data_IF_746644494581
#
_entry.id   IF_746644494581
#
_cell.length_a   1.000
_cell.length_b   1.000
_cell.length_c   1.000
_cell.angle_alpha   90.00
_cell.angle_beta   90.00
_cell.angle_gamma   90.00
#
_symmetry.space_group_name_H-M   'P 1'
#
loop_
_entity.id
_entity.type
_entity.pdbx_description
1 polymer ?
#
# COMPACT_ATOMS: atom_id res chain seq x y z
N UNK A 1 -7.03 6.66 5.62
CA UNK A 1 -6.11 8.16 4.47
C UNK A 1 -4.86 6.92 4.96
N UNK A 2 -3.95 6.77 3.52
CA UNK A 2 -2.77 6.22 3.71
C UNK A 2 -1.54 7.00 4.02
N UNK A 3 -1.01 6.57 5.14
CA UNK A 3 0.43 7.25 5.76
C UNK A 3 1.27 6.24 4.92
N UNK A 4 2.79 7.42 4.56
CA UNK A 4 4.12 6.49 4.53
C UNK A 4 5.22 6.58 5.62
N UNK A 5 5.83 5.52 6.08
CA UNK A 5 6.64 5.97 7.43
C UNK A 5 8.00 5.24 6.88
N UNK A 6 8.56 5.70 6.15
CA UNK A 6 9.60 5.21 5.41
C UNK A 6 10.84 6.38 5.29
N UNK A 7 12.15 5.58 4.60
CA UNK A 7 12.81 7.02 4.73
C UNK A 7 12.81 7.49 3.40
N UNK A 8 13.21 9.01 3.69
CA UNK A 8 12.78 9.70 2.10
C UNK A 8 12.64 9.59 0.38
N UNK A 9 13.98 8.92 0.85
CA UNK A 9 14.47 7.92 -0.60
C UNK A 9 12.84 6.93 -1.10
N UNK A 10 12.60 6.76 -0.06
CA UNK A 10 11.49 4.91 -0.21
C UNK A 10 10.43 5.82 -0.36
N UNK A 11 10.16 6.67 0.43
CA UNK A 11 8.89 7.02 0.16
C UNK A 11 8.46 7.67 -1.08
N UNK A 12 9.78 8.82 -1.64
CA UNK A 12 9.94 9.11 -3.01
C UNK A 12 9.04 7.81 -4.11
N UNK A 13 9.78 7.17 -3.62
CA UNK A 13 9.57 5.38 -4.57
C UNK A 13 8.57 5.14 -4.90
N UNK A 14 7.71 4.80 -3.65
CA UNK A 14 6.54 4.59 -3.54
C UNK A 14 5.24 5.33 -3.95
N UNK A 15 6.20 6.90 -4.01
CA UNK A 15 5.02 7.78 -4.33
C UNK A 15 4.51 7.67 -6.33
N UNK A 16 6.29 7.38 -7.02
CA UNK A 16 5.91 7.22 -7.46
C UNK A 16 6.21 6.17 -8.60
N UNK A 17 5.60 5.15 -7.43
CA UNK A 17 4.80 3.65 -7.97
C UNK A 17 3.17 4.22 -7.85
N UNK A 18 2.91 4.99 -7.27
CA UNK A 18 1.18 5.81 -7.16
C UNK A 18 0.99 5.92 -6.25
N UNK A 19 1.80 5.17 -4.92
CA UNK A 19 0.78 5.36 -3.34
C UNK A 19 1.84 6.66 -2.84
N UNK A 20 0.11 7.43 -2.88
CA UNK A 20 -0.05 8.83 -2.30
C UNK A 20 -0.84 8.69 -1.17
N UNK A 21 -1.18 9.63 -0.25
CA UNK A 21 -1.81 9.74 0.62
C UNK A 21 -2.88 9.44 0.76
N UNK A 22 -3.98 9.43 -0.45
CA UNK A 22 -5.17 9.64 -0.91
C UNK A 22 -5.70 7.79 -1.36
N UNK A 23 -4.32 7.40 -1.62
CA UNK A 23 -3.97 5.94 -1.98
C UNK A 23 -5.08 5.15 -1.65
N UNK A 24 -6.38 4.18 -2.22
CA UNK A 24 -7.01 2.82 -1.87
C UNK A 24 -6.23 1.62 -2.31
N UNK A 25 -5.24 0.74 -1.14
CA UNK A 25 -4.98 -0.41 -1.18
C UNK A 25 -6.00 -1.52 -1.07
N UNK A 26 -6.49 -2.12 -2.07
CA UNK A 26 -6.88 -3.29 -1.97
C UNK A 26 -6.03 -4.26 -1.74
N UNK A 27 -6.32 -5.61 -0.68
CA UNK A 27 -4.91 -6.45 -0.35
C UNK A 27 -5.96 -7.76 -1.84
N UNK A 28 -5.20 -8.10 -2.83
CA UNK A 28 -5.41 -9.19 -3.51
C UNK A 28 -5.23 -10.60 -2.86
N UNK A 29 -3.81 -10.78 -2.38
CA UNK A 29 -3.54 -11.81 -1.94
C UNK A 29 -2.04 -12.13 -1.03
N UNK A 30 -1.75 -12.80 -0.15
CA UNK A 30 -0.39 -12.64 0.78
C UNK A 30 0.03 -13.81 1.14
N UNK A 31 0.72 -14.71 0.97
CA UNK A 31 1.38 -15.81 1.60
C UNK A 31 2.72 -15.51 2.60
N UNK A 32 3.67 -15.09 1.50
CA UNK A 32 4.60 -14.73 1.19
C UNK A 32 5.37 -13.51 0.76
N UNK A 33 4.56 -12.97 -0.14
CA UNK A 33 4.65 -11.64 -0.91
C UNK A 33 3.38 -10.67 -0.72
N UNK A 34 3.31 -9.51 -0.22
CA UNK A 34 2.06 -8.87 -0.37
C UNK A 34 1.81 -8.62 -1.95
N UNK A 35 0.31 -9.21 -2.71
CA UNK A 35 0.00 -8.55 -3.76
C UNK A 35 -1.16 -7.40 -3.12
N UNK A 36 -0.80 -6.16 -3.49
CA UNK A 36 -2.01 -5.37 -3.57
C UNK A 36 -2.32 -4.46 -5.39
N UNK A 37 -3.66 -3.94 -5.29
CA UNK A 37 -4.02 -3.36 -6.16
C UNK A 37 -4.22 -1.78 -5.74
N UNK A 38 -3.75 -1.09 -6.88
CA UNK A 38 -3.43 0.56 -6.51
C UNK A 38 -3.55 1.26 -7.39
N UNK A 39 -5.02 1.99 -7.88
CA UNK A 39 -5.53 2.91 -9.22
C UNK A 39 -5.32 2.16 -9.74
N UNK A 40 -5.86 0.89 -9.77
CA UNK A 40 -6.09 -0.25 -11.23
C UNK A 40 -4.60 -0.53 -11.43
N UNK A 41 -2.93 -0.75 -11.11
CA UNK A 41 -2.06 -1.27 -10.56
C UNK A 41 -1.97 -2.34 -9.90
N UNK A 42 -1.18 -3.65 -10.27
CA UNK A 42 -0.77 -4.72 -9.53
C UNK A 42 0.61 -4.76 -8.79
N UNK A 43 0.99 -4.46 -7.53
CA UNK A 43 2.20 -4.45 -7.24
C UNK A 43 2.25 -5.27 -6.46
N UNK A 44 3.30 -6.17 -6.20
CA UNK A 44 3.83 -7.05 -5.47
C UNK A 44 5.24 -6.57 -4.44
N UNK A 45 5.02 -6.91 -2.98
CA UNK A 45 5.61 -5.62 -1.87
C UNK A 45 6.51 -7.23 -1.37
N UNK A 46 7.38 -7.23 -1.16
CA UNK A 46 8.29 -8.19 -0.19
C UNK A 46 7.78 -7.49 1.55
N UNK A 47 7.66 -8.58 2.60
CA UNK A 47 7.04 -8.50 3.56
C UNK A 47 8.02 -7.36 4.22
N UNK A 48 9.61 -7.18 4.38
CA UNK A 48 10.26 -5.95 4.66
C UNK A 48 9.56 -4.77 3.70
N UNK A 49 8.96 -4.31 2.64
CA UNK A 49 8.73 -3.32 2.37
C UNK A 49 7.20 -2.94 3.06
N UNK A 50 6.29 -4.05 2.77
CA UNK A 50 4.78 -3.80 3.41
C UNK A 50 5.13 -3.59 4.54
N UNK A 51 5.81 -3.74 5.56
CA UNK A 51 6.17 -3.06 6.68
C UNK A 51 5.80 -1.64 7.18
N UNK A 52 6.58 -1.12 6.20
CA UNK A 52 7.19 0.11 5.75
C UNK A 52 5.83 1.46 5.49
N UNK A 53 4.63 0.43 5.33
CA UNK A 53 3.24 1.35 4.75
C UNK A 53 2.29 0.65 5.52
N UNK A 54 1.72 2.14 6.20
CA UNK A 54 0.87 2.04 6.96
C UNK A 54 -0.38 2.70 6.62
N UNK A 55 -1.46 1.97 6.79
CA UNK A 55 -2.84 1.88 5.91
C UNK A 55 -4.15 1.54 6.99
N UNK A 56 -5.37 2.61 6.48
CA UNK A 56 -5.99 2.42 7.38
C UNK A 56 -7.25 1.51 6.83
N UNK A 57 -7.61 0.87 7.72
CA UNK A 57 -8.50 0.18 6.96
C UNK A 57 -9.74 0.66 6.83
N UNK A 58 -9.96 0.58 5.70
CA UNK A 58 -11.60 1.46 5.28
C UNK A 58 -12.82 0.81 5.71
N UNK A 59 -13.42 0.59 6.82
CA UNK A 59 -14.50 -0.11 6.68
C UNK A 59 -15.94 0.44 5.55
N UNK A 60 -15.46 -0.60 4.75
CA UNK A 60 -16.80 -0.45 4.31
C UNK A 60 -18.02 -0.89 4.65
N UNK A 61 -18.84 0.20 5.72
CA UNK A 61 -19.68 0.12 6.40
C UNK A 61 -20.82 -1.03 5.89
N UNK A 62 -21.66 -1.96 7.03
CA UNK A 62 -22.80 -2.58 6.51
C UNK A 62 -23.83 -2.05 6.00
N UNK A 63 -24.06 -2.69 4.76
CA UNK A 63 -25.58 -2.13 4.19
C UNK A 63 -25.65 -1.80 2.63
#
# INVERSE_FOLDING_TARGET
>A
MTQLTAAAEACQRLREMGFCESAVIERVAGKRMLICQLCGTRISLSDRAARHILVEHIRSGPG
#
